data_IF_956871152127
#
_entry.id   IF_956871152127
#
_cell.length_a   1.000
_cell.length_b   1.000
_cell.length_c   1.000
_cell.angle_alpha   90.00
_cell.angle_beta   90.00
_cell.angle_gamma   90.00
#
_symmetry.space_group_name_H-M   'P 1'
#
loop_
_entity.id
_entity.type
_entity.pdbx_description
1 polymer ?
#
# COMPACT_ATOMS: atom_id res chain seq x y z
N UNK A 1 -47.07 30.07 25.46
CA UNK A 1 -45.40 30.38 24.83
C UNK A 1 -44.72 28.83 25.45
N UNK A 2 -44.31 28.44 23.80
CA UNK A 2 -43.38 27.48 24.08
C UNK A 2 -42.23 27.39 24.59
N UNK A 3 -42.20 26.35 25.93
CA UNK A 3 -40.90 26.44 26.65
C UNK A 3 -39.99 26.36 25.50
N UNK A 4 -38.93 27.39 25.37
CA UNK A 4 -37.95 26.66 25.26
C UNK A 4 -37.40 25.69 25.76
N UNK A 5 -37.38 24.52 25.06
CA UNK A 5 -36.46 23.41 25.76
C UNK A 5 -34.99 24.14 25.53
N UNK A 6 -34.13 24.45 26.40
CA UNK A 6 -32.85 24.88 26.05
C UNK A 6 -32.19 23.80 25.54
N UNK A 7 -31.63 24.16 24.19
CA UNK A 7 -30.71 22.70 23.83
C UNK A 7 -29.41 22.69 24.15
N UNK A 8 -29.16 23.04 25.14
CA UNK A 8 -28.12 22.43 26.30
C UNK A 8 -28.07 20.74 26.27
N UNK A 9 -29.11 20.09 26.26
CA UNK A 9 -29.44 18.45 26.96
C UNK A 9 -28.84 17.57 25.46
N UNK A 10 -28.71 17.60 24.06
CA UNK A 10 -28.44 16.93 22.94
C UNK A 10 -27.14 16.92 22.73
N UNK A 11 -26.57 15.43 23.23
CA UNK A 11 -25.42 15.38 22.57
C UNK A 11 -25.24 14.31 21.14
N UNK A 12 -24.56 14.91 20.34
CA UNK A 12 -24.13 14.53 19.26
C UNK A 12 -23.14 13.46 18.80
N UNK A 13 -22.99 12.13 18.56
CA UNK A 13 -22.15 11.13 18.37
C UNK A 13 -22.44 10.69 16.83
N UNK A 14 -20.61 10.83 16.60
CA UNK A 14 -20.83 10.37 15.05
C UNK A 14 -19.73 9.12 14.94
N UNK A 15 -19.78 8.19 14.18
CA UNK A 15 -18.83 7.29 13.93
C UNK A 15 -17.95 8.00 13.27
N UNK A 16 -16.11 7.37 13.10
CA UNK A 16 -14.77 7.77 13.00
C UNK A 16 -15.08 8.13 11.37
N UNK A 17 -15.01 8.72 10.42
CA UNK A 17 -15.58 8.50 9.40
C UNK A 17 -16.17 9.65 8.62
N UNK A 18 -17.29 9.72 9.77
CA UNK A 18 -18.41 10.83 9.22
C UNK A 18 -17.45 11.75 9.19
N UNK A 19 -17.99 12.64 7.91
CA UNK A 19 -18.08 13.78 8.04
C UNK A 19 -19.02 15.10 8.80
N UNK A 20 -18.67 15.29 9.84
CA UNK A 20 -19.23 15.84 10.78
C UNK A 20 -19.86 17.53 10.84
N UNK A 21 -18.81 18.06 10.31
CA UNK A 21 -18.46 19.19 10.00
C UNK A 21 -19.91 20.09 9.36
N UNK A 22 -20.28 19.15 8.70
CA UNK A 22 -21.51 20.17 7.57
C UNK A 22 -22.87 19.59 8.90
N UNK A 23 -22.96 18.63 9.24
CA UNK A 23 -23.71 18.24 10.44
C UNK A 23 -23.90 19.20 11.20
N UNK A 24 -22.30 19.17 11.83
CA UNK A 24 -22.15 20.42 13.30
C UNK A 24 -22.97 21.74 12.84
N UNK A 25 -22.23 22.43 11.35
CA UNK A 25 -22.89 23.86 11.17
C UNK A 25 -24.26 23.50 10.89
N UNK A 26 -24.96 22.81 10.39
CA UNK A 26 -26.53 22.93 10.51
C UNK A 26 -26.66 22.67 11.81
N UNK A 27 -26.52 22.21 12.64
CA UNK A 27 -27.15 21.95 13.92
C UNK A 27 -27.19 23.54 14.51
N UNK A 28 -25.92 23.88 14.70
CA UNK A 28 -25.01 25.07 15.28
C UNK A 28 -26.50 26.51 14.60
N UNK A 29 -26.38 26.71 13.43
CA UNK A 29 -27.57 27.45 12.89
C UNK A 29 -29.02 26.99 13.84
N UNK A 30 -29.09 26.09 13.98
CA UNK A 30 -30.70 26.09 14.96
C UNK A 30 -30.28 26.25 16.14
N UNK A 31 -29.08 26.02 16.91
CA UNK A 31 -28.47 26.87 18.14
C UNK A 31 -28.22 26.09 19.10
N UNK A 32 -27.84 24.40 18.13
CA UNK A 32 -27.94 23.10 19.04
C UNK A 32 -26.12 23.15 19.04
N UNK A 33 -25.49 23.37 19.83
CA UNK A 33 -24.01 23.04 20.58
C UNK A 33 -23.89 21.65 20.52
N UNK A 34 -22.84 21.20 19.37
CA UNK A 34 -22.11 20.09 19.38
C UNK A 34 -20.95 19.87 19.81
N UNK A 35 -20.62 19.06 21.31
CA UNK A 35 -19.60 18.57 21.64
C UNK A 35 -19.03 17.38 21.43
N UNK A 36 -17.66 17.37 20.40
CA UNK A 36 -17.27 15.99 20.45
C UNK A 36 -17.10 14.96 21.66
N UNK A 37 -16.90 14.05 21.42
CA UNK A 37 -17.80 12.85 22.11
C UNK A 37 -16.36 11.48 22.51
N UNK A 38 -16.04 11.65 23.69
CA UNK A 38 -15.35 10.77 24.03
C UNK A 38 -16.48 9.59 24.45
N UNK A 39 -16.82 8.19 23.52
CA UNK A 39 -18.15 7.23 24.32
C UNK A 39 -17.83 6.50 25.78
N UNK A 40 -16.19 6.76 25.72
CA UNK A 40 -16.08 6.14 27.36
C UNK A 40 -16.69 6.88 28.61
N UNK A 41 -17.48 7.97 28.63
CA UNK A 41 -18.03 8.66 29.74
C UNK A 41 -19.15 9.52 29.27
N UNK A 42 -20.52 8.77 29.52
CA UNK A 42 -21.71 9.10 29.10
C UNK A 42 -22.29 10.35 30.59
N UNK A 43 -21.59 11.52 30.72
CA UNK A 43 -21.91 12.23 31.43
C UNK A 43 -23.24 12.91 31.08
N UNK A 44 -24.32 12.92 32.45
CA UNK A 44 -25.55 12.95 32.39
C UNK A 44 -26.30 13.90 31.22
N UNK A 45 -26.21 13.79 29.88
CA UNK A 45 -27.71 14.71 28.74
C UNK A 45 -28.88 13.91 28.98
N UNK A 46 -29.50 14.34 28.94
CA UNK A 46 -31.04 13.95 28.68
C UNK A 46 -31.57 13.27 27.00
N UNK A 47 -30.53 13.84 26.49
CA UNK A 47 -30.76 12.69 25.16
C UNK A 47 -29.07 12.89 24.20
N UNK A 48 -29.56 12.01 23.46
CA UNK A 48 -27.83 11.82 22.89
C UNK A 48 -28.42 10.67 21.51
N UNK A 49 -27.83 11.35 20.06
CA UNK A 49 -28.18 11.28 19.38
C UNK A 49 -26.56 10.78 18.41
N UNK A 50 -26.66 9.59 18.00
CA UNK A 50 -25.70 8.54 17.38
C UNK A 50 -25.72 8.56 16.10
N UNK A 51 -24.88 8.86 15.00
CA UNK A 51 -24.84 8.95 13.79
C UNK A 51 -24.02 8.01 13.26
N UNK A 52 -24.62 6.86 12.46
CA UNK A 52 -23.07 5.67 12.23
C UNK A 52 -23.71 6.11 10.12
N UNK A 53 -21.97 5.97 10.01
CA UNK A 53 -21.69 5.43 8.64
C UNK A 53 -21.92 4.21 8.15
N UNK A 54 -22.28 4.45 6.97
CA UNK A 54 -22.56 2.37 6.29
C UNK A 54 -21.06 2.23 6.59
N UNK A 55 -20.96 0.27 6.53
CA UNK A 55 -19.65 0.47 7.03
C UNK A 55 -18.65 0.64 5.57
N UNK A 56 -19.06 0.49 3.97
CA UNK A 56 -18.28 0.81 3.25
C UNK A 56 -17.68 1.72 3.22
N UNK A 57 -18.59 3.31 3.25
CA UNK A 57 -18.06 4.62 3.50
C UNK A 57 -16.60 4.95 4.35
N UNK A 58 -17.21 4.00 6.08
CA UNK A 58 -15.93 3.77 6.74
C UNK A 58 -14.84 3.22 6.05
N UNK A 59 -14.66 2.04 5.30
CA UNK A 59 -13.83 1.30 5.24
C UNK A 59 -13.05 1.94 4.28
N UNK A 60 -14.00 3.08 2.64
CA UNK A 60 -13.19 3.60 1.99
C UNK A 60 -12.18 4.54 2.54
N UNK A 61 -12.94 5.48 3.54
CA UNK A 61 -12.33 6.83 4.17
C UNK A 61 -10.61 6.31 5.09
N UNK A 62 -10.95 4.82 5.66
CA UNK A 62 -10.20 4.22 5.83
C UNK A 62 -8.49 3.73 5.31
N UNK A 63 -9.10 2.93 4.04
CA UNK A 63 -8.00 2.64 2.83
C UNK A 63 -7.14 4.31 2.30
N UNK A 64 -8.33 5.05 2.54
CA UNK A 64 -7.52 6.50 1.43
C UNK A 64 -6.23 6.69 2.68
N UNK A 65 -6.62 6.28 4.07
CA UNK A 65 -5.58 6.40 4.96
C UNK A 65 -4.45 5.39 5.56
N UNK A 66 -4.42 4.62 4.01
CA UNK A 66 -3.00 3.45 4.26
C UNK A 66 -3.41 2.23 4.92
N UNK A 67 -4.87 1.87 5.68
CA UNK A 67 -5.44 1.27 6.64
C UNK A 67 -5.51 -0.35 5.49
N UNK A 68 -5.57 -1.48 6.87
CA UNK A 68 -6.25 -2.66 5.74
C UNK A 68 -8.18 -2.78 6.05
N UNK A 69 -8.72 -3.17 4.88
CA UNK A 69 -10.41 -3.41 4.81
C UNK A 69 -10.85 -3.97 5.69
N UNK A 70 -9.95 -4.78 6.64
CA UNK A 70 -10.36 -5.74 7.27
C UNK A 70 -9.80 -5.38 8.42
N UNK A 71 -9.04 -4.85 9.10
CA UNK A 71 -8.91 -3.80 10.46
C UNK A 71 -10.28 -2.41 10.31
N UNK A 72 -9.86 -1.86 9.11
CA UNK A 72 -11.22 -0.80 9.18
C UNK A 72 -12.86 -1.44 9.58
N UNK A 73 -12.83 -2.84 8.84
CA UNK A 73 -14.68 -3.36 9.42
C UNK A 73 -14.71 -3.64 10.64
N UNK A 74 -13.41 -4.65 11.03
CA UNK A 74 -13.57 -5.09 12.69
C UNK A 74 -13.45 -3.35 13.94
N UNK A 75 -13.08 -2.19 13.31
CA UNK A 75 -13.28 -1.27 14.06
C UNK A 75 -14.48 -0.40 14.21
N UNK A 76 -14.84 -0.59 12.85
CA UNK A 76 -16.12 -0.45 12.51
C UNK A 76 -17.91 -1.36 13.13
N UNK A 77 -16.93 -2.41 12.85
CA UNK A 77 -17.82 -3.84 13.68
C UNK A 77 -17.99 -3.13 15.19
N UNK A 78 -17.13 -3.11 15.64
CA UNK A 78 -16.55 -2.83 17.38
C UNK A 78 -17.42 -1.76 17.84
N UNK A 79 -17.47 -0.55 16.96
CA UNK A 79 -18.23 0.76 17.20
C UNK A 79 -19.44 0.51 17.22
N UNK A 80 -20.02 -0.49 15.95
CA UNK A 80 -21.50 -0.93 15.50
C UNK A 80 -21.95 -1.17 16.87
N UNK A 81 -21.38 -2.15 17.91
CA UNK A 81 -21.58 -2.87 18.74
C UNK A 81 -21.93 -2.60 20.03
N UNK A 82 -20.98 -1.24 20.44
CA UNK A 82 -20.84 -0.24 21.58
C UNK A 82 -22.24 0.86 21.37
N UNK A 83 -22.35 1.34 19.82
CA UNK A 83 -23.49 2.04 19.50
C UNK A 83 -24.78 1.06 20.01
N UNK A 84 -25.11 0.16 19.91
CA UNK A 84 -26.03 -1.05 20.01
C UNK A 84 -26.23 -1.07 21.45
N UNK A 85 -25.38 -1.31 22.05
CA UNK A 85 -25.48 -1.48 23.82
C UNK A 85 -25.91 -0.41 24.37
N UNK A 86 -25.19 0.77 24.21
CA UNK A 86 -25.71 1.96 24.31
C UNK A 86 -27.17 2.47 23.77
N UNK A 87 -27.57 2.20 22.97
CA UNK A 87 -29.10 2.37 22.77
C UNK A 87 -29.99 1.42 23.47
N UNK A 88 -29.53 0.17 23.79
CA UNK A 88 -30.22 -0.93 24.25
C UNK A 88 -30.09 -0.43 25.58
N UNK A 89 -29.53 -0.06 26.09
CA UNK A 89 -28.79 0.46 27.63
C UNK A 89 -30.14 1.75 28.20
N UNK A 90 -29.99 2.61 26.82
CA UNK A 90 -30.69 4.06 26.85
C UNK A 90 -31.72 4.19 26.21
N UNK A 91 -33.05 3.16 25.91
CA UNK A 91 -33.70 3.10 24.47
C UNK A 91 -34.78 4.19 24.45
N UNK A 92 -34.72 5.04 25.62
CA UNK A 92 -35.58 6.50 25.35
C UNK A 92 -34.83 7.35 25.76
N UNK A 93 -33.78 7.69 25.35
CA UNK A 93 -32.77 8.91 25.63
C UNK A 93 -31.49 9.03 24.52
N UNK A 94 -31.42 7.64 24.04
CA UNK A 94 -30.23 7.47 22.72
C UNK A 94 -31.15 7.01 21.24
N UNK A 95 -30.99 8.13 20.26
CA UNK A 95 -31.45 7.65 19.08
C UNK A 95 -30.54 7.71 18.06
N UNK A 96 -30.54 6.62 17.04
CA UNK A 96 -29.82 6.26 16.10
C UNK A 96 -29.97 7.00 14.69
N UNK A 97 -29.31 7.68 13.98
CA UNK A 97 -29.49 8.16 13.16
C UNK A 97 -28.44 7.60 11.34
N UNK A 98 -28.73 7.24 10.63
CA UNK A 98 -27.69 7.23 9.48
C UNK A 98 -27.44 8.36 8.97
N UNK A 99 -25.86 8.54 8.64
CA UNK A 99 -25.47 9.77 8.86
C UNK A 99 -25.55 10.25 6.97
N UNK A 100 -25.39 9.45 6.14
CA UNK A 100 -25.44 9.94 4.88
C UNK A 100 -26.63 10.24 4.65
N UNK A 101 -28.04 9.64 5.26
CA UNK A 101 -29.11 10.39 4.96
C UNK A 101 -29.43 11.53 5.74
N UNK A 102 -28.96 11.84 7.14
CA UNK A 102 -28.68 13.07 7.55
C UNK A 102 -28.31 14.50 6.80
N UNK A 103 -27.35 14.06 6.20
CA UNK A 103 -26.09 14.75 4.82
C UNK A 103 -27.21 15.14 3.73
N UNK A 104 -27.91 14.37 3.48
CA UNK A 104 -29.10 14.68 2.34
C UNK A 104 -29.46 15.89 2.11
N UNK A 105 -30.59 16.57 3.52
CA UNK A 105 -31.31 17.32 3.80
C UNK A 105 -30.90 17.23 5.64
N UNK A 106 -30.06 17.80 5.55
CA UNK A 106 -29.64 18.31 6.75
C UNK A 106 -30.49 19.53 8.14
N UNK A 107 -31.20 20.03 7.19
CA UNK A 107 -32.32 21.61 7.26
C UNK A 107 -33.36 20.57 8.51
N UNK A 108 -33.94 19.61 7.61
CA UNK A 108 -34.93 19.06 7.85
C UNK A 108 -35.04 17.98 8.47
N UNK A 109 -33.50 16.87 8.50
CA UNK A 109 -33.34 16.45 9.46
C UNK A 109 -32.74 16.78 10.81
N UNK A 110 -32.51 17.79 11.31
CA UNK A 110 -32.40 18.23 12.44
C UNK A 110 -33.84 18.94 13.29
N UNK A 111 -34.13 20.09 11.85
CA UNK A 111 -35.91 20.06 12.64
C UNK A 111 -36.66 18.82 13.08
N UNK A 112 -36.67 17.88 12.32
CA UNK A 112 -37.41 16.59 13.08
C UNK A 112 -37.06 15.82 13.93
N UNK A 113 -35.21 15.92 14.08
CA UNK A 113 -34.87 15.67 15.46
C UNK A 113 -34.95 16.41 16.14
N UNK A 114 -35.31 17.56 15.78
CA UNK A 114 -35.71 18.53 17.20
C UNK A 114 -37.26 18.26 17.55
N UNK A 115 -38.10 18.01 16.55
CA UNK A 115 -39.53 17.79 17.07
C UNK A 115 -39.71 16.66 17.75
N UNK A 116 -38.96 15.16 17.29
CA UNK A 116 -38.80 14.38 18.05
C UNK A 116 -38.58 14.42 19.78
N UNK A 117 -37.54 15.14 19.95
CA UNK A 117 -37.00 15.42 21.23
C UNK A 117 -38.21 16.49 21.97
N UNK A 118 -38.43 17.07 21.55
CA UNK A 118 -39.83 18.23 22.05
C UNK A 118 -40.98 17.29 22.46
N UNK A 119 -41.57 16.46 21.41
CA UNK A 119 -43.00 15.53 21.72
C UNK A 119 -42.57 14.75 22.73
N UNK A 120 -41.30 13.74 22.71
CA UNK A 120 -41.17 13.00 23.03
C UNK A 120 -42.20 11.52 22.87
N UNK A 121 -43.11 12.19 21.77
CA UNK A 121 -44.66 11.18 21.04
C UNK A 121 -43.09 10.68 20.12
N UNK A 122 -43.28 9.05 19.98
CA UNK A 122 -42.94 8.43 18.73
C UNK A 122 -43.47 8.70 17.44
N UNK A 123 -43.27 10.11 16.98
CA UNK A 123 -43.82 10.71 15.76
C UNK A 123 -43.42 9.97 14.24
N UNK A 124 -44.33 10.28 13.36
CA UNK A 124 -44.06 8.96 12.51
C UNK A 124 -42.65 9.06 11.61
N UNK A 125 -42.14 8.20 11.11
CA UNK A 125 -40.49 8.04 10.56
C UNK A 125 -41.00 9.84 9.52
N UNK A 126 -39.60 10.07 9.13
CA UNK A 126 -39.79 11.42 8.42
C UNK A 126 -39.10 10.48 6.86
N UNK A 127 -39.58 11.13 6.06
CA UNK A 127 -39.04 10.62 4.57
C UNK A 127 -38.63 11.99 3.73
N UNK A 128 -36.98 11.73 3.35
CA UNK A 128 -36.99 12.34 2.46
C UNK A 128 -37.35 13.05 1.53
N UNK A 129 -37.58 14.01 0.68
CA UNK A 129 -38.25 14.58 -0.55
C UNK A 129 -37.15 13.64 -1.64
N UNK A 130 -38.47 12.47 -2.54
CA UNK A 130 -38.05 11.61 -3.39
C UNK A 130 -36.51 12.33 -4.40
N UNK A 131 -37.13 13.58 -4.69
CA UNK A 131 -36.12 14.06 -5.62
C UNK A 131 -35.04 14.27 -5.82
N UNK A 132 -33.91 14.19 -4.34
CA UNK A 132 -32.94 14.25 -4.22
C UNK A 132 -31.91 13.52 -4.17
N UNK A 133 -32.37 11.95 -3.62
CA UNK A 133 -32.12 10.78 -3.41
C UNK A 133 -31.48 9.69 -4.94
N UNK A 134 -31.38 10.51 -6.09
CA UNK A 134 -30.73 9.99 -6.97
C UNK A 134 -29.55 10.92 -7.23
N UNK A 135 -29.69 11.51 -7.17
CA UNK A 135 -28.24 12.74 -7.65
C UNK A 135 -27.20 12.43 -7.28
N UNK A 136 -26.65 12.02 -5.95
CA UNK A 136 -25.73 11.73 -5.19
C UNK A 136 -25.07 11.13 -5.51
N UNK A 137 -25.98 9.47 -5.56
CA UNK A 137 -25.48 7.66 -5.52
C UNK A 137 -24.77 7.68 -6.82
N UNK A 138 -25.15 8.10 -7.78
CA UNK A 138 -24.34 7.35 -9.34
C UNK A 138 -23.43 7.90 -9.50
N UNK A 139 -22.42 8.86 -8.97
CA UNK A 139 -21.56 10.26 -9.50
C UNK A 139 -20.69 9.82 -9.21
N UNK A 140 -20.43 8.90 -8.07
CA UNK A 140 -18.79 8.22 -6.90
C UNK A 140 -18.98 6.80 -6.90
N UNK A 141 -19.93 6.10 -7.72
CA UNK A 141 -20.06 4.39 -7.35
C UNK A 141 -18.89 3.52 -7.95
N UNK A 142 -18.08 4.54 -8.99
CA UNK A 142 -17.15 4.18 -10.05
C UNK A 142 -15.34 3.55 -9.55
N UNK A 143 -15.53 4.15 -8.11
CA UNK A 143 -14.13 3.57 -7.94
C UNK A 143 -13.58 2.22 -7.15
N UNK A 144 -12.46 2.04 -7.12
CA UNK A 144 -12.57 0.04 -7.05
C UNK A 144 -12.58 0.26 -5.72
N UNK A 145 -11.99 1.28 -4.93
CA UNK A 145 -12.39 0.98 -3.43
C UNK A 145 -13.79 0.57 -2.46
N UNK A 146 -14.81 0.82 -3.30
CA UNK A 146 -16.40 1.02 -3.27
C UNK A 146 -16.56 -0.78 -3.17
N UNK A 147 -16.23 -0.93 -4.68
CA UNK A 147 -16.12 -2.96 -4.53
C UNK A 147 -15.15 -3.40 -3.59
N UNK A 148 -14.47 -3.05 -3.28
CA UNK A 148 -13.56 -3.80 -2.07
C UNK A 148 -14.36 -3.57 -0.99
N UNK A 149 -14.66 -2.72 -1.00
CA UNK A 149 -15.60 -2.16 0.50
C UNK A 149 -16.87 -2.65 0.55
N UNK A 150 -17.48 -3.09 -0.32
CA UNK A 150 -19.26 -3.84 -0.58
C UNK A 150 -18.73 -5.14 -0.57
N UNK A 151 -17.29 -5.79 -0.53
CA UNK A 151 -17.09 -7.34 -1.36
C UNK A 151 -16.81 -7.46 0.43
N UNK A 152 -15.83 -6.83 1.15
CA UNK A 152 -15.72 -6.94 2.46
C UNK A 152 -16.96 -7.12 3.60
N UNK A 153 -17.85 -6.39 3.17
CA UNK A 153 -19.27 -6.12 3.76
C UNK A 153 -20.04 -7.43 3.86
N UNK A 154 -20.10 -7.89 2.23
CA UNK A 154 -20.97 -9.01 1.97
C UNK A 154 -20.14 -10.69 2.37
N UNK A 155 -18.73 -10.84 2.79
CA UNK A 155 -18.36 -11.33 3.15
C UNK A 155 -18.66 -11.68 4.86
N UNK A 156 -18.42 -10.28 5.54
CA UNK A 156 -18.98 -10.57 7.30
C UNK A 156 -20.02 -10.68 6.67
N UNK A 157 -20.59 -11.86 8.08
CA UNK A 157 -22.33 -11.77 8.62
C UNK A 157 -22.53 -11.16 9.32
N UNK A 158 -21.37 -10.50 10.22
CA UNK A 158 -21.18 -10.07 11.47
C UNK A 158 -21.57 -8.70 11.26
N UNK A 159 -21.37 -7.64 10.50
CA UNK A 159 -20.69 -6.62 9.53
C UNK A 159 -22.72 -6.30 9.02
N UNK A 160 -23.14 -7.64 8.30
CA UNK A 160 -24.35 -7.32 7.98
C UNK A 160 -25.69 -7.57 9.10
N UNK A 161 -25.09 -8.67 9.99
CA UNK A 161 -26.32 -8.42 11.19
C UNK A 161 -26.20 -7.03 12.19
N UNK A 162 -25.03 -6.42 12.25
CA UNK A 162 -24.87 -5.07 13.10
C UNK A 162 -25.83 -4.07 12.10
N UNK A 163 -25.51 -4.09 10.81
CA UNK A 163 -25.83 -3.46 9.86
C UNK A 163 -27.13 -3.06 9.59
N UNK A 164 -27.67 -4.24 9.74
CA UNK A 164 -29.28 -4.09 9.47
C UNK A 164 -29.99 -4.22 11.31
N UNK A 165 -29.55 -4.32 12.29
CA UNK A 165 -29.84 -3.98 13.38
C UNK A 165 -29.88 -2.64 14.32
N UNK A 166 -28.76 -1.54 13.41
CA UNK A 166 -28.74 -0.36 13.25
C UNK A 166 -29.60 0.05 12.22
N UNK A 167 -29.77 -0.31 11.37
CA UNK A 167 -30.69 0.29 10.43
C UNK A 167 -32.33 0.49 10.86
N UNK A 168 -32.47 -1.18 11.85
CA UNK A 168 -33.95 -1.14 12.21
C UNK A 168 -34.18 -0.24 13.38
N UNK A 169 -32.63 -0.37 14.42
CA UNK A 169 -32.98 0.62 15.36
C UNK A 169 -32.67 2.05 14.82
N UNK A 170 -32.39 2.29 14.18
CA UNK A 170 -32.27 3.75 13.60
C UNK A 170 -33.56 4.51 13.07
N UNK A 171 -33.61 5.85 14.02
CA UNK A 171 -35.32 6.36 13.45
C UNK A 171 -35.17 6.94 12.37
N UNK A 172 -35.42 5.63 11.78
CA UNK A 172 -35.72 6.33 9.93
C UNK A 172 -36.78 7.37 9.50
N UNK A 173 -37.10 8.01 8.98
CA UNK A 173 -36.92 7.66 7.85
C UNK A 173 -36.96 6.30 6.69
N UNK A 174 -38.31 6.22 6.93
CA UNK A 174 -38.69 5.38 5.80
C UNK A 174 -38.43 5.65 4.19
N UNK A 175 -37.24 5.02 4.24
CA UNK A 175 -36.39 5.26 2.33
C UNK A 175 -36.45 4.23 2.52
N UNK A 176 -37.12 3.53 1.28
CA UNK A 176 -37.38 2.18 1.08
C UNK A 176 -36.03 2.16 0.27
N UNK A 177 -34.52 1.83 0.75
CA UNK A 177 -33.60 1.86 -0.09
C UNK A 177 -33.53 1.13 -1.15
N UNK A 178 -33.57 1.26 -2.39
CA UNK A 178 -33.60 0.60 -3.71
C UNK A 178 -32.25 -0.01 -3.49
N UNK A 179 -32.32 -1.70 -3.55
CA UNK A 179 -30.84 -2.52 -3.92
C UNK A 179 -30.28 -1.45 -4.96
N UNK A 180 -28.80 -1.44 -4.95
CA UNK A 180 -28.39 -0.95 -5.28
C UNK A 180 -27.98 -1.87 -7.11
N UNK A 181 -28.67 -0.99 -7.71
CA UNK A 181 -28.61 -1.90 -9.18
C UNK A 181 -27.00 -1.78 -9.87
N UNK A 182 -26.26 -2.92 -8.95
CA UNK A 182 -25.32 -2.75 -9.49
C UNK A 182 -25.02 -3.56 -10.91
N UNK A 183 -25.22 -2.78 -12.11
CA UNK A 183 -24.68 -3.22 -13.52
C UNK A 183 -23.61 -4.74 -13.39
N UNK A 184 -23.74 -5.60 -13.35
CA UNK A 184 -22.98 -6.80 -12.84
C UNK A 184 -22.64 -6.67 -14.40
N UNK A 185 -22.64 -6.76 -15.36
CA UNK A 185 -22.17 -6.98 -16.97
C UNK A 185 -20.74 -6.05 -16.62
N UNK A 186 -21.10 -4.98 -16.40
CA UNK A 186 -20.13 -3.98 -16.13
C UNK A 186 -18.91 -4.14 -15.40
N UNK A 187 -19.27 -4.15 -14.27
CA UNK A 187 -18.55 -4.88 -13.22
C UNK A 187 -17.81 -5.54 -13.32
N UNK A 188 -18.05 -7.01 -13.95
CA UNK A 188 -17.87 -7.83 -14.79
C UNK A 188 -16.78 -7.19 -16.12
N UNK A 189 -16.53 -6.96 -16.78
CA UNK A 189 -15.66 -6.75 -17.76
C UNK A 189 -14.62 -5.83 -16.83
N UNK A 190 -14.92 -4.52 -15.89
CA UNK A 190 -13.96 -4.01 -15.44
C UNK A 190 -13.16 -4.93 -14.72
N UNK A 191 -13.43 -5.63 -13.97
CA UNK A 191 -12.76 -7.25 -13.17
C UNK A 191 -12.04 -7.89 -14.30
N UNK A 192 -12.38 -7.97 -15.27
CA UNK A 192 -12.08 -9.12 -16.21
C UNK A 192 -10.40 -8.00 -17.42
N UNK A 193 -11.04 -6.90 -17.38
CA UNK A 193 -9.77 -5.71 -17.66
C UNK A 193 -8.77 -5.58 -16.61
N UNK A 194 -9.24 -5.47 -15.02
CA UNK A 194 -8.58 -5.14 -14.42
C UNK A 194 -7.41 -6.82 -14.14
N UNK A 195 -7.58 -8.14 -14.43
CA UNK A 195 -7.17 -8.91 -13.82
C UNK A 195 -5.92 -9.72 -15.32
N UNK A 196 -6.33 -8.71 -16.61
CA UNK A 196 -5.53 -8.83 -18.01
C UNK A 196 -4.88 -7.57 -17.76
N UNK A 197 -4.97 -6.37 -17.35
CA UNK A 197 -3.60 -5.94 -16.30
C UNK A 197 -2.75 -6.53 -15.80
N UNK A 198 -3.31 -6.94 -14.78
CA UNK A 198 -2.58 -7.83 -13.42
C UNK A 198 -1.74 -8.80 -14.32
N UNK A 199 -1.96 -9.15 -15.38
CA UNK A 199 -1.35 -10.27 -16.37
C UNK A 199 -0.26 -9.10 -16.88
N UNK A 200 -0.60 -8.54 -17.50
CA UNK A 200 0.55 -7.44 -17.52
C UNK A 200 1.11 -7.01 -16.71
N UNK A 201 1.13 -6.68 -15.29
CA UNK A 201 1.99 -6.14 -14.67
C UNK A 201 3.30 -7.58 -14.37
N UNK A 202 2.72 -8.42 -14.34
CA UNK A 202 3.24 -9.77 -13.43
C UNK A 202 4.00 -9.96 -14.59
N UNK A 203 3.99 -9.92 -16.07
CA UNK A 203 4.86 -10.29 -17.51
C UNK A 203 5.95 -8.92 -17.53
N UNK A 204 5.41 -7.80 -16.76
CA UNK A 204 6.51 -7.01 -16.73
C UNK A 204 7.52 -6.73 -15.89
N UNK A 205 7.29 -7.45 -14.38
CA UNK A 205 7.51 -7.77 -13.82
C UNK A 205 8.69 -8.36 -13.99
N UNK A 206 8.46 -9.79 -14.52
CA UNK A 206 9.22 -10.96 -14.99
C UNK A 206 10.17 -10.53 -16.32
N UNK A 207 9.70 -9.43 -16.77
CA UNK A 207 10.72 -9.14 -17.79
C UNK A 207 12.14 -8.21 -16.84
N UNK A 208 11.10 -7.30 -16.03
CA UNK A 208 12.07 -6.54 -14.91
C UNK A 208 13.18 -7.59 -14.68
N UNK A 209 12.67 -8.36 -14.43
CA UNK A 209 13.98 -9.91 -13.51
C UNK A 209 14.62 -10.45 -14.42
N UNK A 210 13.89 -10.49 -15.62
CA UNK A 210 15.13 -10.85 -16.34
C UNK A 210 16.44 -9.73 -16.99
N UNK A 211 15.76 -9.22 -16.86
CA UNK A 211 16.67 -7.54 -17.05
C UNK A 211 17.75 -7.53 -16.08
N UNK A 212 17.53 -7.95 -15.03
CA UNK A 212 18.40 -7.35 -13.77
C UNK A 212 18.87 -8.93 -13.18
N UNK A 213 18.45 -9.83 -13.63
CA UNK A 213 19.47 -11.14 -13.92
C UNK A 213 20.76 -10.79 -14.97
N UNK A 214 20.39 -10.46 -16.73
CA UNK A 214 21.24 -10.02 -17.67
C UNK A 214 22.03 -8.91 -17.15
N UNK A 215 21.69 -7.93 -16.10
CA UNK A 215 22.95 -7.26 -15.97
C UNK A 215 23.79 -7.79 -15.12
N UNK A 216 23.39 -7.67 -13.83
CA UNK A 216 24.32 -9.21 -13.19
C UNK A 216 25.04 -10.15 -14.05
N UNK A 217 24.99 -10.82 -15.00
CA UNK A 217 25.52 -11.86 -15.62
C UNK A 217 26.85 -10.59 -16.54
N UNK A 218 26.49 -9.23 -17.32
CA UNK A 218 27.12 -8.67 -17.53
C UNK A 218 28.12 -8.44 -16.76
N UNK A 219 27.72 -7.86 -15.41
CA UNK A 219 29.00 -7.09 -14.63
C UNK A 219 30.02 -8.24 -14.00
N UNK A 220 29.11 -9.61 -13.79
CA UNK A 220 30.11 -10.58 -13.74
C UNK A 220 31.58 -10.94 -14.97
N UNK A 221 30.36 -10.55 -16.43
CA UNK A 221 31.31 -11.33 -17.43
C UNK A 221 32.53 -9.87 -17.59
N UNK A 222 31.98 -8.64 -16.98
CA UNK A 222 33.04 -7.21 -17.32
C UNK A 222 34.13 -8.02 -16.19
N UNK A 223 33.95 -8.11 -14.99
CA UNK A 223 34.72 -8.12 -14.29
C UNK A 223 36.21 -9.68 -14.40
N UNK A 224 35.05 -10.66 -15.22
CA UNK A 224 36.42 -11.75 -15.36
C UNK A 224 37.05 -10.71 -16.56
N UNK A 225 37.00 -10.18 -17.41
CA UNK A 225 37.71 -9.58 -18.66
C UNK A 225 38.85 -8.60 -18.18
N UNK A 226 37.99 -8.43 -17.22
CA UNK A 226 39.59 -7.08 -16.17
C UNK A 226 40.22 -8.41 -15.67
N UNK A 227 40.48 -9.16 -15.25
CA UNK A 227 40.98 -10.14 -14.44
C UNK A 227 42.04 -10.66 -15.70
N UNK A 228 41.08 -10.82 -16.70
CA UNK A 228 41.79 -12.21 -17.96
C UNK A 228 42.80 -10.38 -18.66
N UNK A 229 42.62 -9.33 -18.69
CA UNK A 229 43.46 -8.29 -19.04
C UNK A 229 44.63 -8.24 -18.10
N UNK A 230 44.17 -8.19 -16.86
CA UNK A 230 45.19 -7.48 -15.91
C UNK A 230 46.53 -8.69 -16.03
N UNK A 231 45.85 -10.37 -15.79
CA UNK A 231 46.51 -11.54 -16.38
C UNK A 231 47.34 -11.14 -17.55
N UNK A 232 47.06 -10.79 -18.53
CA UNK A 232 47.80 -10.48 -20.16
C UNK A 232 48.91 -9.86 -19.69
N UNK A 233 48.70 -8.30 -19.24
CA UNK A 233 48.84 -7.73 -18.99
C UNK A 233 50.35 -7.77 -18.36
N UNK A 234 50.62 -8.43 -17.39
CA UNK A 234 51.42 -8.93 -16.20
C UNK A 234 52.12 -10.23 -16.97
N UNK A 235 51.36 -10.87 -18.08
CA UNK A 235 52.74 -11.76 -18.67
C UNK A 235 53.25 -11.02 -19.41
N UNK A 236 53.02 -9.97 -20.31
CA UNK A 236 53.44 -9.22 -21.06
C UNK A 236 54.29 -8.42 -20.87
N UNK A 237 54.32 -7.99 -18.81
CA UNK A 237 55.52 -7.55 -18.97
C UNK A 237 56.43 -7.97 -18.41
N UNK A 238 55.82 -9.39 -18.26
CA UNK A 238 57.00 -10.42 -17.34
C UNK A 238 58.25 -10.62 -18.75
N UNK A 239 57.66 -11.03 -19.61
CA UNK A 239 58.20 -11.40 -21.09
C UNK A 239 58.98 -10.49 -21.62
N UNK A 240 58.73 -8.72 -21.15
CA UNK A 240 59.48 -7.74 -21.73
C UNK A 240 60.96 -7.93 -20.96
N UNK A 241 60.51 -8.29 -19.55
CA UNK A 241 61.81 -8.56 -18.39
C UNK A 241 62.59 -9.67 -18.82
N UNK A 242 62.21 -10.87 -19.33
CA UNK A 242 62.97 -11.93 -19.80
C UNK A 242 63.54 -11.72 -20.87
N UNK A 243 63.01 -11.14 -21.90
CA UNK A 243 63.85 -10.68 -23.20
C UNK A 243 64.99 -9.42 -22.85
N UNK A 244 64.76 -8.45 -22.20
CA UNK A 244 65.76 -7.65 -21.33
C UNK A 244 66.72 -8.66 -20.97
N UNK A 245 66.21 -9.84 -20.06
CA UNK A 245 67.21 -10.56 -19.23
C UNK A 245 68.07 -11.34 -20.78
N UNK A 246 67.30 -11.74 -21.45
CA UNK A 246 67.99 -12.37 -22.26
C UNK A 246 69.20 -11.77 -23.04
N UNK A 247 68.56 -10.27 -23.89
CA UNK A 247 69.59 -9.63 -24.65
C UNK A 247 70.87 -9.00 -23.81
N UNK A 248 70.80 -8.80 -22.47
CA UNK A 248 71.77 -8.76 -21.66
C UNK A 248 72.89 -10.13 -21.29
N UNK A 249 72.32 -10.99 -21.03
CA UNK A 249 73.09 -12.49 -21.10
C UNK A 249 73.35 -12.46 -22.50
N UNK A 250 73.10 -12.25 -23.74
CA UNK A 250 73.86 -12.63 -24.90
C UNK A 250 74.86 -11.48 -25.02
N UNK A 251 74.84 -10.59 -24.54
CA UNK A 251 75.71 -9.15 -25.07
C UNK A 251 77.49 -9.98 -23.70
N UNK A 252 76.54 -10.04 -22.20
CA UNK A 252 77.72 -11.13 -21.51
C UNK A 252 78.05 -11.81 -22.02
N UNK A 253 77.70 -12.87 -22.92
CA UNK A 253 77.97 -14.10 -23.32
C UNK A 253 79.64 -13.86 -24.55
N UNK A 254 78.84 -12.75 -25.32
CA UNK A 254 79.46 -12.51 -26.36
C UNK A 254 80.77 -12.04 -25.69
N UNK A 255 80.21 -10.81 -24.83
CA UNK A 255 81.98 -10.12 -24.46
C UNK A 255 83.16 -11.23 -23.53
N UNK A 256 82.40 -12.36 -23.48
CA UNK A 256 83.04 -13.44 -22.71
C UNK A 256 83.71 -14.14 -23.80
N UNK A 257 83.01 -14.55 -24.65
CA UNK A 257 83.94 -15.00 -26.23
C UNK A 257 85.10 -13.96 -26.62
N UNK A 258 84.42 -12.76 -26.67
CA UNK A 258 86.09 -11.97 -27.27
C UNK A 258 87.29 -11.77 -26.31
N UNK A 259 86.68 -12.22 -25.03
CA UNK A 259 87.80 -11.52 -24.08
C UNK A 259 89.31 -12.42 -23.81
N UNK A 260 90.24 -12.07 -23.87
CA UNK A 260 91.63 -12.94 -23.83
C UNK A 260 91.61 -13.96 -23.45
N UNK A 261 91.36 -14.34 -21.70
CA UNK A 261 90.97 -15.60 -20.79
C UNK A 261 90.40 -16.38 -21.95
N UNK A 262 89.38 -16.31 -22.21
CA UNK A 262 88.40 -16.94 -23.35
C UNK A 262 88.97 -17.38 -23.99
N UNK A 263 89.88 -16.76 -25.29
CA UNK A 263 90.82 -16.91 -26.36
C UNK A 263 91.74 -17.85 -26.15
N UNK A 264 92.79 -17.88 -24.83
CA UNK A 264 93.90 -18.27 -24.80
C UNK A 264 93.21 -19.74 -24.37
N UNK A 265 92.37 -19.67 -23.30
CA UNK A 265 91.83 -21.50 -22.99
C UNK A 265 90.74 -21.87 -23.45
N UNK A 266 90.51 -21.71 -24.80
CA UNK A 266 89.01 -22.17 -25.91
C UNK A 266 90.34 -23.17 -26.83
N UNK A 267 91.48 -23.09 -26.80
CA UNK A 267 92.48 -24.48 -27.63
C UNK A 267 92.56 -25.81 -26.46
N UNK A 268 92.73 -24.86 -25.11
CA UNK A 268 93.18 -26.01 -24.18
C UNK A 268 91.95 -26.52 -23.51
N UNK A 269 90.53 -26.62 -23.89
CA UNK A 269 89.46 -27.31 -23.56
C UNK A 269 89.10 -27.56 -24.47
N UNK A 270 89.51 -27.56 -26.35
CA UNK A 270 89.21 -28.93 -27.04
C UNK A 270 90.22 -29.51 -27.23
N UNK A 271 91.40 -29.56 -26.41
CA UNK A 271 92.28 -30.55 -26.03
C UNK A 271 91.94 -31.81 -24.95
N UNK A 272 91.72 -30.48 -23.77
CA UNK A 272 90.99 -31.26 -22.35
C UNK A 272 89.95 -32.56 -22.87
N UNK A 273 88.52 -32.03 -23.64
CA UNK A 273 88.05 -32.82 -23.93
C UNK A 273 87.76 -33.59 -25.08
N UNK A 274 89.44 -33.55 -26.22
CA UNK A 274 89.79 -35.10 -26.64
C UNK A 274 90.40 -35.79 -26.09
N UNK A 275 91.11 -35.69 -24.53
CA UNK A 275 91.84 -36.05 -23.72
C UNK A 275 91.02 -36.72 -22.50
N UNK A 276 89.51 -36.14 -22.51
CA UNK A 276 89.05 -36.87 -21.69
C UNK A 276 87.78 -37.66 -22.05
N UNK A 277 87.50 -37.70 -23.36
CA UNK A 277 86.96 -38.71 -24.21
C UNK A 277 85.26 -38.76 -24.19
N UNK A 278 84.80 -37.46 -23.52
CA UNK A 278 83.58 -36.72 -23.77
C UNK A 278 83.10 -36.21 -24.90
N UNK A 279 82.04 -36.91 -25.28
CA UNK A 279 81.21 -36.77 -27.19
C UNK A 279 81.14 -35.25 -26.85
N UNK A 280 81.35 -34.05 -28.11
CA UNK A 280 80.73 -33.41 -28.63
C UNK A 280 79.30 -33.58 -28.55
N UNK A 281 78.58 -32.06 -27.76
CA UNK A 281 77.01 -32.77 -27.20
C UNK A 281 76.99 -31.94 -28.86
N UNK A 282 76.15 -33.24 -29.71
CA UNK A 282 75.56 -32.74 -30.91
C UNK A 282 74.16 -31.86 -30.89
N UNK A 283 74.22 -31.08 -31.80
CA UNK A 283 73.26 -29.71 -31.44
C UNK A 283 72.25 -30.31 -32.21
N UNK A 284 71.24 -31.05 -31.06
CA UNK A 284 69.75 -31.50 -31.72
C UNK A 284 69.31 -30.34 -32.48
N UNK A 285 69.15 -30.62 -33.81
CA UNK A 285 68.22 -29.58 -34.60
C UNK A 285 67.22 -29.68 -34.72
#
# INVERSE_FOLDING_TARGET
MPDKITTKHLKVYATPGVHTEKIKAAFQQNGIDIQPADLASPQHSDFTLLLFSRPEAHIIDQMQNGISPLVSLDSWVSTGKAMLELNRSMRNRVFIADADTALLDTKAFAAHTISLLKNQERSPLYSPSKEKQHATSQANQESPLHVIAAQAVQQSEIAQNILAELCASSTTTSTAVLPLQVDLEKAFTEVQRLQQSAEHRNKIQEQQEKITELEMENSSLISHMHIAQEKAEKLYQTGLKTKKKLTQNKKKLQSVYRSKSWKITRPLRVLLRLLTGKPLRTRKS
#
